data_IF_230141958085
#
_entry.id   IF_230141958085
#
_cell.length_a   1.000
_cell.length_b   1.000
_cell.length_c   1.000
_cell.angle_alpha   90.00
_cell.angle_beta   90.00
_cell.angle_gamma   90.00
#
_symmetry.space_group_name_H-M   'P 1'
#
loop_
_entity.id
_entity.type
_entity.pdbx_description
1 polymer ?
#
# COMPACT_ATOMS: atom_id res chain seq x y z
N UNK A 1 -1.93 -10.17 -13.51
CA UNK A 1 -2.90 -9.58 -12.87
C UNK A 1 -3.27 -8.19 -13.41
N UNK A 2 -4.59 -7.54 -13.79
CA UNK A 2 -4.65 -6.25 -14.16
C UNK A 2 -4.85 -5.73 -12.51
N UNK A 3 -4.71 -4.62 -12.11
CA UNK A 3 -4.84 -3.85 -11.12
C UNK A 3 -5.82 -2.47 -10.80
N UNK A 4 -6.76 -2.70 -10.94
CA UNK A 4 -8.06 -1.46 -11.52
C UNK A 4 -7.72 -0.50 -10.26
N UNK A 5 -6.80 0.85 -10.60
CA UNK A 5 -6.43 1.88 -10.00
C UNK A 5 -7.82 2.77 -9.17
N UNK A 6 -9.21 2.83 -9.82
CA UNK A 6 -9.89 3.44 -9.12
C UNK A 6 -10.40 2.86 -8.06
N UNK A 7 -10.12 1.38 -7.81
CA UNK A 7 -11.08 0.51 -6.61
C UNK A 7 -9.77 0.70 -5.15
N UNK A 8 -8.48 1.46 -5.31
CA UNK A 8 -7.28 0.99 -4.46
C UNK A 8 -6.88 2.40 -4.48
N UNK A 9 -6.92 3.38 -5.29
CA UNK A 9 -6.52 4.93 -5.02
C UNK A 9 -8.02 6.04 -4.25
N UNK A 10 -7.17 6.70 -3.55
CA UNK A 10 -8.28 7.75 -3.33
C UNK A 10 -8.89 8.42 -4.79
N UNK A 11 -9.75 9.09 -4.87
CA UNK A 11 -10.53 10.01 -5.75
C UNK A 11 -9.27 10.66 -6.45
N UNK A 12 -8.39 11.48 -5.21
CA UNK A 12 -7.76 12.69 -5.66
C UNK A 12 -6.06 12.36 -6.41
N UNK A 13 -5.81 10.85 -6.30
CA UNK A 13 -5.07 9.93 -6.86
C UNK A 13 -5.26 9.00 -7.99
N UNK A 14 -6.39 8.91 -8.16
CA UNK A 14 -7.02 7.69 -9.44
C UNK A 14 -6.85 8.25 -10.96
N UNK A 15 -6.63 9.74 -11.41
CA UNK A 15 -5.79 9.79 -12.55
C UNK A 15 -4.76 10.71 -12.34
N UNK A 16 -4.02 10.27 -11.24
CA UNK A 16 -2.69 10.52 -11.70
C UNK A 16 -1.86 9.60 -12.19
N UNK A 17 0.11 9.84 -12.84
CA UNK A 17 0.55 8.32 -13.16
C UNK A 17 1.29 7.96 -11.91
N UNK A 18 1.45 6.21 -12.29
CA UNK A 18 1.71 5.75 -11.33
C UNK A 18 2.72 5.54 -10.73
N UNK A 19 4.17 6.34 -11.34
CA UNK A 19 4.95 7.55 -10.33
C UNK A 19 4.59 8.28 -9.64
N UNK A 20 3.78 8.94 -9.61
CA UNK A 20 3.54 10.40 -8.89
C UNK A 20 2.88 9.49 -7.46
N UNK A 21 1.45 8.42 -7.51
CA UNK A 21 1.31 7.39 -7.05
C UNK A 21 2.09 6.87 -5.97
N UNK A 22 2.97 6.32 -6.65
CA UNK A 22 3.78 5.85 -5.71
C UNK A 22 4.72 6.41 -5.04
N UNK A 23 5.04 7.51 -5.35
CA UNK A 23 5.56 8.61 -4.28
C UNK A 23 4.66 9.53 -3.54
N UNK A 24 2.82 8.98 -3.72
CA UNK A 24 2.53 9.57 -2.57
C UNK A 24 2.41 9.32 -1.31
N UNK A 25 1.91 10.26 -0.30
CA UNK A 25 1.92 9.36 1.23
C UNK A 25 1.00 8.21 1.02
N UNK A 26 1.14 7.65 2.04
CA UNK A 26 0.29 6.26 1.98
C UNK A 26 -1.51 6.71 2.48
N UNK A 27 -1.86 7.89 2.57
CA UNK A 27 -3.18 8.01 2.51
C UNK A 27 -3.36 8.23 1.11
N UNK A 28 -3.06 8.20 0.17
CA UNK A 28 -2.97 7.92 -1.39
C UNK A 28 -3.59 6.73 -1.72
N UNK A 29 -3.80 5.68 -0.55
CA UNK A 29 -4.61 4.32 -1.00
C UNK A 29 -5.90 4.53 -0.36
N UNK A 30 -6.94 3.96 -0.97
CA UNK A 30 -8.26 4.42 -0.39
C UNK A 30 -8.49 3.58 0.95
N UNK A 31 -8.72 4.30 1.90
CA UNK A 31 -9.05 3.50 3.16
C UNK A 31 -7.91 3.75 4.16
N UNK A 32 -7.04 4.57 3.58
CA UNK A 32 -6.00 4.57 5.01
C UNK A 32 -6.36 6.71 5.13
N UNK A 33 -6.27 6.71 6.51
CA UNK A 33 -6.36 7.99 6.98
C UNK A 33 -5.10 8.62 6.82
N UNK A 34 -4.85 9.99 7.08
CA UNK A 34 -3.74 10.59 7.13
C UNK A 34 -3.42 10.47 8.57
N UNK A 35 -3.88 9.86 9.54
CA UNK A 35 -3.62 9.22 10.45
C UNK A 35 -2.90 8.35 10.91
N UNK A 36 -3.48 7.37 10.23
CA UNK A 36 -3.25 5.91 9.62
C UNK A 36 -1.99 6.00 9.27
N UNK A 37 -2.11 6.71 8.24
CA UNK A 37 -0.12 7.05 7.52
C UNK A 37 0.84 7.94 8.58
N UNK A 38 0.17 8.24 9.29
CA UNK A 38 1.11 9.05 11.01
C UNK A 38 1.61 7.85 11.36
N UNK A 39 0.67 6.79 11.42
CA UNK A 39 1.33 5.72 12.66
C UNK A 39 2.34 4.76 11.81
N UNK A 40 2.26 4.80 10.16
CA UNK A 40 2.74 3.83 9.66
C UNK A 40 4.38 4.54 10.07
N UNK A 41 4.72 5.78 9.40
CA UNK A 41 5.27 6.34 9.79
C UNK A 41 6.25 6.38 10.99
N UNK A 42 5.38 6.67 11.73
CA UNK A 42 6.04 6.16 13.27
C UNK A 42 6.66 4.49 14.01
N UNK A 43 6.13 3.97 13.83
CA UNK A 43 6.21 2.43 13.63
C UNK A 43 7.16 1.96 12.97
N UNK A 44 6.94 2.03 11.09
CA UNK A 44 7.84 1.26 10.64
C UNK A 44 8.27 2.15 9.24
N UNK A 45 8.47 3.53 9.84
CA UNK A 45 9.43 4.79 9.15
C UNK A 45 8.91 4.32 7.66
N UNK A 46 7.42 4.03 7.13
CA UNK A 46 7.10 4.62 6.22
C UNK A 46 6.03 5.35 5.66
N UNK A 47 6.40 5.94 4.52
CA UNK A 47 6.47 7.50 4.16
C UNK A 47 5.10 7.78 2.91
N UNK A 48 5.89 6.50 1.61
CA UNK A 48 5.19 6.56 0.39
C UNK A 48 4.43 5.13 0.30
N UNK A 49 3.52 5.48 -0.76
CA UNK A 49 2.76 3.85 -1.40
C UNK A 49 4.14 3.26 -1.91
N UNK A 50 4.75 3.63 -1.96
CA UNK A 50 5.94 2.70 -3.05
C UNK A 50 7.06 1.97 -1.26
N UNK A 51 6.95 3.03 0.15
CA UNK A 51 7.70 2.39 0.84
C UNK A 51 6.91 1.25 1.62
N UNK A 52 5.51 1.44 1.62
CA UNK A 52 4.58 0.78 2.11
C UNK A 52 4.38 -0.68 1.46
N UNK A 53 4.17 -0.84 -0.31
CA UNK A 53 4.17 -1.87 -0.85
C UNK A 53 5.69 -2.71 -0.88
N UNK A 54 7.25 -1.79 -0.35
CA UNK A 54 8.17 -2.41 -0.16
C UNK A 54 8.86 -3.13 1.17
N UNK A 55 7.58 -2.80 2.32
CA UNK A 55 7.76 -2.77 3.36
C UNK A 55 8.33 -5.05 3.91
N UNK A 56 9.14 -5.26 4.50
CA UNK A 56 9.30 -6.65 4.27
C UNK A 56 8.47 -7.54 5.21
N UNK A 57 7.81 -6.75 6.23
CA UNK A 57 6.64 -7.61 7.11
C UNK A 57 5.45 -7.74 6.34
N UNK A 58 5.50 -6.81 5.36
CA UNK A 58 4.05 -7.05 4.45
C UNK A 58 4.28 -7.90 3.56
N UNK A 59 5.64 -8.28 3.20
CA UNK A 59 5.60 -9.30 2.12
C UNK A 59 5.97 -10.38 2.85
N UNK A 60 6.66 -10.50 4.19
CA UNK A 60 6.49 -11.62 5.00
C UNK A 60 4.67 -11.94 4.98
N UNK A 61 4.44 -11.69 5.09
CA UNK A 61 2.74 -11.37 5.72
C UNK A 61 2.01 -11.95 4.68
N UNK A 62 2.15 -11.64 3.13
CA UNK A 62 1.74 -12.05 2.54
C UNK A 62 2.31 -13.61 1.70
N UNK A 63 3.56 -14.02 2.34
CA UNK A 63 4.02 -14.93 1.43
C UNK A 63 3.13 -15.94 2.88
N UNK A 64 3.58 -15.82 3.99
CA UNK A 64 2.44 -16.82 4.90
C UNK A 64 1.01 -16.85 4.82
N UNK A 65 0.36 -16.43 3.84
CA UNK A 65 -0.90 -16.22 3.49
C UNK A 65 -1.08 -17.27 2.40
N UNK A 66 -0.03 -16.86 0.91
CA UNK A 66 0.08 -17.73 0.14
C UNK A 66 0.73 -19.20 0.25
N UNK A 67 1.58 -19.79 1.50
CA UNK A 67 1.89 -21.02 1.41
C UNK A 67 1.03 -21.58 2.20
N UNK A 68 -0.19 -21.07 2.79
CA UNK A 68 -1.23 -22.08 3.23
C UNK A 68 -2.24 -22.23 2.50
N UNK A 69 -2.82 -21.41 1.40
CA UNK A 69 -3.49 -21.01 0.63
C UNK A 69 -2.35 -22.53 -0.69
N UNK A 70 -1.66 -22.75 -0.55
CA UNK A 70 -1.36 -24.12 -1.63
C UNK A 70 -1.17 -25.28 -0.76
N UNK A 71 -0.80 -25.48 0.46
CA UNK A 71 -1.29 -26.39 1.60
C UNK A 71 -2.69 -26.80 1.93
N UNK A 72 -3.64 -26.69 1.00
CA UNK A 72 -4.85 -26.86 1.20
C UNK A 72 -5.20 -27.32 0.04
#
# INVERSE_FOLDING_TARGET
MAIDLDKVLDKAWADKPLAEVLAAPVAALKGVTDKDGELLLEAFGVKTVADFGQLKYARWAQALVALNQTTK
#
